data_IF_271713315239
#
_entry.id   IF_271713315239
#
_cell.length_a   1.000
_cell.length_b   1.000
_cell.length_c   1.000
_cell.angle_alpha   90.00
_cell.angle_beta   90.00
_cell.angle_gamma   90.00
#
_symmetry.space_group_name_H-M   'P 1'
#
loop_
_entity.id
_entity.type
_entity.pdbx_description
1 polymer ?
#
# COMPACT_ATOMS: atom_id res chain seq x y z
N UNK A 1 18.32 14.04 33.39
CA UNK A 1 19.31 14.55 32.93
C UNK A 1 18.88 15.63 31.94
N UNK A 2 18.66 16.92 31.77
CA UNK A 2 17.83 18.27 31.39
C UNK A 2 18.31 18.63 29.68
N UNK A 3 18.13 18.09 29.18
CA UNK A 3 18.73 17.76 27.26
C UNK A 3 18.75 19.74 27.03
N UNK A 4 19.86 20.01 26.38
CA UNK A 4 19.89 21.36 26.69
C UNK A 4 18.89 21.97 25.27
N UNK A 5 18.52 22.82 24.92
CA UNK A 5 17.32 23.34 24.30
C UNK A 5 17.83 23.32 22.67
N UNK A 6 19.04 24.12 22.87
CA UNK A 6 19.94 23.87 21.36
C UNK A 6 20.22 22.91 20.72
N UNK A 7 21.00 22.02 22.16
CA UNK A 7 21.19 20.16 21.30
C UNK A 7 19.66 19.67 21.11
N UNK A 8 18.85 19.81 21.69
CA UNK A 8 17.16 19.32 21.55
C UNK A 8 16.95 20.08 19.94
N UNK A 9 17.47 20.93 19.42
CA UNK A 9 16.59 21.77 18.21
C UNK A 9 17.79 21.19 17.05
N UNK A 10 19.22 21.03 17.36
CA UNK A 10 20.06 20.05 16.22
C UNK A 10 19.88 19.07 15.92
N UNK A 11 19.67 17.93 17.32
CA UNK A 11 18.77 16.61 16.98
C UNK A 11 17.49 16.55 15.93
N UNK A 12 16.35 17.71 16.01
CA UNK A 12 15.57 17.28 15.35
C UNK A 12 15.85 17.96 13.96
N UNK A 13 16.23 18.81 13.90
CA UNK A 13 16.79 19.14 12.48
C UNK A 13 17.62 18.25 11.77
N UNK A 14 18.53 17.31 12.72
CA UNK A 14 19.31 16.24 11.91
C UNK A 14 18.21 15.14 11.50
N UNK A 15 17.25 15.10 12.57
CA UNK A 15 16.90 13.74 12.29
C UNK A 15 15.25 14.41 10.84
N UNK A 16 14.94 15.58 10.64
CA UNK A 16 14.20 16.24 9.71
C UNK A 16 14.93 15.82 8.46
N UNK A 17 16.37 15.79 8.48
CA UNK A 17 17.52 16.21 7.15
C UNK A 17 17.57 14.16 6.56
N UNK A 18 17.18 13.37 7.49
CA UNK A 18 17.12 12.10 7.44
C UNK A 18 16.05 11.17 7.03
N UNK A 19 16.03 9.75 5.81
CA UNK A 19 14.69 9.48 5.58
C UNK A 19 14.92 7.84 5.97
N UNK A 20 13.41 7.42 6.07
CA UNK A 20 13.33 5.77 6.07
C UNK A 20 14.16 5.39 7.19
N UNK A 21 15.30 4.35 7.24
CA UNK A 21 15.77 3.39 8.24
C UNK A 21 16.95 3.86 8.81
N UNK A 22 17.87 5.46 7.98
CA UNK A 22 18.55 6.11 8.26
C UNK A 22 18.42 6.85 9.96
N UNK A 23 17.15 7.85 9.15
CA UNK A 23 15.86 8.77 10.21
C UNK A 23 16.12 7.29 11.80
N UNK A 24 15.70 6.32 11.75
CA UNK A 24 14.66 5.33 12.82
C UNK A 24 16.45 4.73 13.46
N UNK A 25 17.74 4.73 12.98
CA UNK A 25 18.76 4.69 13.21
C UNK A 25 19.12 5.85 14.21
N UNK A 26 18.90 6.99 13.33
CA UNK A 26 19.53 8.02 14.03
C UNK A 26 18.92 8.49 15.67
N UNK A 27 17.66 8.42 15.43
CA UNK A 27 16.50 8.70 16.54
C UNK A 27 16.86 7.64 18.00
N UNK A 28 17.04 6.37 17.24
CA UNK A 28 17.11 5.37 18.47
C UNK A 28 18.65 5.66 18.98
N UNK A 29 19.70 5.76 18.15
CA UNK A 29 21.01 5.88 18.56
C UNK A 29 20.67 6.99 19.31
N UNK A 30 20.44 8.45 19.52
CA UNK A 30 19.96 9.78 20.51
C UNK A 30 18.72 9.19 21.84
N UNK A 31 18.25 7.84 21.66
CA UNK A 31 17.54 7.75 22.33
C UNK A 31 17.83 6.53 23.39
N UNK A 32 18.71 6.07 22.71
CA UNK A 32 20.15 4.93 24.05
C UNK A 32 20.38 6.17 24.78
N UNK A 33 21.15 7.22 23.94
CA UNK A 33 22.67 7.51 24.79
C UNK A 33 22.12 9.17 25.90
N UNK A 34 20.48 9.53 25.36
CA UNK A 34 20.11 10.96 25.94
C UNK A 34 18.61 10.14 26.82
N UNK A 35 17.91 9.27 26.57
CA UNK A 35 16.77 9.07 26.91
C UNK A 35 17.12 7.70 27.98
N UNK A 36 17.71 7.01 27.91
CA UNK A 36 17.76 5.59 28.66
C UNK A 36 17.48 4.42 27.78
N UNK A 37 17.07 4.58 26.42
CA UNK A 37 16.35 4.02 25.72
C UNK A 37 15.03 3.65 25.39
N UNK A 38 14.70 4.86 26.47
CA UNK A 38 13.03 4.69 26.20
C UNK A 38 12.24 5.47 25.56
N UNK A 39 11.23 5.07 24.80
CA UNK A 39 10.65 5.66 23.33
C UNK A 39 9.74 6.85 24.07
N UNK A 40 9.29 6.35 25.30
CA UNK A 40 8.12 7.36 25.81
C UNK A 40 9.04 8.73 26.27
N UNK A 41 10.08 8.26 26.96
CA UNK A 41 10.80 9.73 26.86
C UNK A 41 10.86 10.54 26.18
N UNK A 42 11.68 10.10 24.80
CA UNK A 42 12.10 10.28 23.38
C UNK A 42 10.56 11.10 22.64
N UNK A 43 9.47 10.63 22.97
CA UNK A 43 8.04 10.87 22.44
C UNK A 43 7.69 12.33 23.21
N UNK A 44 8.04 12.15 24.38
CA UNK A 44 7.41 13.34 25.27
C UNK A 44 8.48 14.43 25.20
N UNK A 45 10.05 14.72 25.02
CA UNK A 45 10.88 15.59 24.89
C UNK A 45 11.27 16.08 23.64
N UNK A 46 11.03 14.88 23.01
CA UNK A 46 11.47 15.21 21.28
C UNK A 46 10.30 15.38 20.48
N UNK A 47 9.42 14.99 20.64
CA UNK A 47 7.53 14.68 19.70
C UNK A 47 8.12 14.10 18.68
N UNK A 48 9.17 13.06 18.90
CA UNK A 48 9.34 11.70 17.75
C UNK A 48 8.12 10.93 18.09
N UNK A 49 7.57 10.05 17.08
CA UNK A 49 6.88 9.24 16.64
C UNK A 49 7.30 7.56 17.56
N UNK A 50 6.30 7.77 19.19
CA UNK A 50 7.01 6.41 19.51
C UNK A 50 7.53 4.71 18.88
N UNK A 51 6.24 4.53 18.03
CA UNK A 51 6.54 3.16 17.28
C UNK A 51 7.62 4.00 16.32
N UNK A 52 7.95 4.66 15.99
CA UNK A 52 9.22 4.55 14.76
C UNK A 52 10.94 4.37 15.66
N UNK A 53 10.72 4.96 16.81
CA UNK A 53 11.52 4.87 18.04
C UNK A 53 11.93 3.61 18.79
N UNK A 54 10.90 2.80 18.57
CA UNK A 54 11.21 1.58 19.50
C UNK A 54 11.56 0.88 17.94
N UNK A 55 11.27 1.00 16.80
CA UNK A 55 11.53 0.07 15.69
C UNK A 55 12.78 0.27 15.84
N UNK A 56 13.64 1.21 15.86
CA UNK A 56 14.83 1.50 15.52
C UNK A 56 15.16 1.54 16.63
N UNK A 57 15.15 0.98 18.35
CA UNK A 57 15.64 0.92 18.94
C UNK A 57 16.25 -0.60 19.30
N UNK A 58 14.75 -1.56 18.49
CA UNK A 58 15.17 -3.23 18.21
C UNK A 58 15.72 -3.21 16.84
N UNK A 59 15.98 -2.43 15.82
CA UNK A 59 16.75 -2.78 14.92
C UNK A 59 18.34 -2.80 15.26
N UNK A 60 18.16 -1.60 16.37
CA UNK A 60 19.96 -1.44 16.67
C UNK A 60 20.25 -2.73 17.52
N UNK A 61 19.29 -2.90 18.70
CA UNK A 61 19.06 -4.10 19.25
C UNK A 61 19.50 -5.39 18.48
N UNK A 62 19.10 -5.72 17.50
CA UNK A 62 19.27 -7.12 17.04
C UNK A 62 20.23 -7.12 15.92
N UNK A 63 20.63 -5.75 15.20
CA UNK A 63 21.82 -5.75 14.12
C UNK A 63 20.63 -5.93 13.05
N UNK A 64 19.49 -6.11 12.58
CA UNK A 64 18.80 -6.17 11.93
C UNK A 64 18.01 -4.90 11.19
N UNK A 65 17.84 -4.48 10.18
CA UNK A 65 16.74 -3.55 9.49
C UNK A 65 15.70 -4.16 8.85
N UNK A 66 14.96 -3.29 9.59
CA UNK A 66 13.39 -3.75 9.09
C UNK A 66 13.22 -2.98 7.45
N UNK A 67 12.90 -3.63 6.25
CA UNK A 67 12.18 -3.53 5.50
C UNK A 67 11.21 -3.21 4.99
N UNK A 68 10.10 -2.38 4.91
CA UNK A 68 9.00 -2.19 4.52
C UNK A 68 8.37 -2.61 3.72
N UNK A 69 7.43 -3.89 3.66
CA UNK A 69 7.40 -3.95 2.08
C UNK A 69 6.25 -3.09 1.64
N UNK A 70 6.69 -2.58 0.88
CA UNK A 70 5.60 -1.60 -0.12
C UNK A 70 5.19 -2.02 -0.98
N UNK A 71 5.60 -3.27 -1.49
CA UNK A 71 5.52 -4.07 -3.02
C UNK A 71 3.53 -4.77 -2.41
N UNK A 72 3.86 -5.26 -1.39
CA UNK A 72 2.76 -5.94 -0.57
C UNK A 72 1.74 -5.25 -0.34
N UNK A 73 1.72 -3.65 -0.03
CA UNK A 73 0.81 -2.81 0.06
C UNK A 73 -0.05 -2.00 -1.05
N UNK A 74 -1.12 -1.28 -1.01
CA UNK A 74 -1.74 -1.12 -2.07
C UNK A 74 -2.96 -1.93 -2.53
N UNK A 75 -3.31 -1.45 -3.43
CA UNK A 75 -4.16 -2.59 -4.82
C UNK A 75 -4.05 -3.12 -6.05
N UNK A 76 -3.48 -4.46 -5.77
CA UNK A 76 -3.13 -5.46 -7.29
C UNK A 76 -4.36 -5.28 -7.97
N UNK A 77 -3.38 -5.61 -9.49
CA UNK A 77 -4.17 -5.38 -10.39
C UNK A 77 -4.87 -6.66 -10.49
N UNK A 78 -6.22 -6.27 -11.35
CA UNK A 78 -6.91 -7.43 -11.06
C UNK A 78 -6.70 -8.68 -11.63
N UNK A 79 -6.04 -8.54 -13.03
CA UNK A 79 -5.37 -9.63 -13.60
C UNK A 79 -4.18 -10.70 -12.67
N UNK A 80 -3.77 -9.99 -12.04
CA UNK A 80 -2.96 -10.26 -10.59
C UNK A 80 -3.76 -11.59 -9.73
N UNK A 81 -4.73 -11.15 -9.59
CA UNK A 81 -5.54 -11.52 -8.15
C UNK A 81 -6.53 -12.48 -8.87
N UNK A 82 -6.95 -12.18 -9.92
CA UNK A 82 -8.30 -13.35 -10.70
C UNK A 82 -7.20 -13.27 -12.20
N UNK A 83 -6.49 -14.26 -12.58
CA UNK A 83 -5.81 -14.79 -13.27
C UNK A 83 -6.55 -15.22 -14.59
N UNK A 84 -8.14 -15.96 -14.00
CA UNK A 84 -9.42 -16.41 -15.47
C UNK A 84 -9.89 -14.77 -15.99
N UNK A 85 -9.70 -13.94 -15.08
CA UNK A 85 -10.89 -12.63 -15.09
C UNK A 85 -10.86 -12.46 -16.98
N UNK A 86 -9.75 -12.45 -17.51
CA UNK A 86 -10.09 -11.90 -18.55
C UNK A 86 -10.91 -13.05 -19.73
N UNK A 87 -10.19 -14.08 -19.68
CA UNK A 87 -11.19 -15.42 -20.13
C UNK A 87 -12.61 -15.62 -20.20
N UNK A 88 -12.82 -15.38 -18.80
CA UNK A 88 -14.31 -15.38 -18.52
C UNK A 88 -15.48 -14.32 -18.68
N UNK A 89 -14.74 -13.00 -18.84
CA UNK A 89 -15.58 -11.62 -19.62
C UNK A 89 -15.36 -12.56 -20.81
N UNK A 90 -14.39 -12.81 -21.63
CA UNK A 90 -14.49 -12.79 -23.06
C UNK A 90 -15.35 -13.90 -23.46
N UNK A 91 -15.99 -14.74 -22.64
CA UNK A 91 -16.75 -15.62 -22.73
C UNK A 91 -18.12 -15.73 -23.10
N UNK A 92 -18.42 -14.57 -21.79
CA UNK A 92 -19.83 -14.01 -21.50
C UNK A 92 -20.06 -13.23 -22.69
N UNK A 93 -18.97 -12.52 -23.19
CA UNK A 93 -19.24 -10.75 -24.13
C UNK A 93 -19.49 -11.64 -25.39
N UNK A 94 -18.30 -12.51 -25.89
CA UNK A 94 -18.05 -13.26 -27.06
C UNK A 94 -19.80 -13.53 -27.34
N UNK A 95 -20.25 -14.23 -26.42
CA UNK A 95 -21.31 -14.48 -27.08
C UNK A 95 -22.86 -13.46 -27.23
N UNK A 96 -22.77 -12.74 -26.87
CA UNK A 96 -23.03 -10.60 -26.76
C UNK A 96 -22.60 -10.22 -27.84
N UNK A 97 -21.49 -10.79 -28.63
CA UNK A 97 -21.32 -9.81 -30.06
C UNK A 97 -21.36 -9.54 -31.11
N UNK A 98 -21.78 -8.15 -31.35
CA UNK A 98 -22.54 -7.90 -32.81
C UNK A 98 -21.35 -7.60 -33.51
N UNK A 99 -21.57 -7.35 -34.81
CA UNK A 99 -20.51 -6.89 -35.91
C UNK A 99 -21.27 -5.39 -35.98
N UNK A 100 -20.78 -4.46 -36.14
CA UNK A 100 -21.14 -3.18 -36.91
C UNK A 100 -22.34 -2.84 -37.68
N UNK A 101 -23.27 -2.59 -37.12
CA UNK A 101 -24.97 -3.07 -38.08
C UNK A 101 -24.77 -1.99 -39.40
N UNK A 102 -23.57 -1.13 -39.66
CA UNK A 102 -23.27 -0.36 -40.60
C UNK A 102 -22.60 -1.27 -41.34
N UNK A 103 -21.50 -1.87 -41.10
CA UNK A 103 -20.21 -2.44 -41.61
C UNK A 103 -19.51 -1.59 -41.87
N UNK A 104 -19.38 -0.30 -41.29
CA UNK A 104 -18.25 0.81 -41.56
C UNK A 104 -17.18 0.28 -40.84
N UNK A 105 -17.17 -0.54 -39.28
CA UNK A 105 -15.79 -0.85 -38.46
C UNK A 105 -15.91 -2.04 -38.59
N UNK A 106 -14.41 -2.66 -38.23
CA UNK A 106 -14.47 -4.18 -37.99
C UNK A 106 -14.58 -4.43 -36.40
N UNK A 107 -15.31 -3.27 -35.61
CA UNK A 107 -15.29 -3.83 -33.85
C UNK A 107 -16.38 -4.29 -34.01
N UNK A 108 -16.64 -5.50 -32.90
CA UNK A 108 -17.81 -5.98 -32.33
C UNK A 108 -17.98 -5.29 -31.18
N UNK A 109 -19.53 -4.91 -31.30
CA UNK A 109 -20.66 -4.08 -30.56
C UNK A 109 -21.26 -4.88 -29.52
N UNK A 110 -20.54 -5.26 -28.09
CA UNK A 110 -21.11 -5.63 -27.05
C UNK A 110 -22.52 -5.80 -26.67
N UNK A 111 -23.44 -6.80 -26.90
CA UNK A 111 -25.05 -6.09 -26.09
C UNK A 111 -25.10 -6.56 -25.35
N UNK A 112 -24.30 -6.85 -24.10
CA UNK A 112 -24.56 -6.69 -22.80
C UNK A 112 -23.75 -5.53 -22.00
N UNK A 113 -24.20 -5.05 -21.29
CA UNK A 113 -23.75 -4.06 -20.00
C UNK A 113 -22.77 -4.68 -19.06
N UNK A 114 -21.68 -3.59 -19.04
CA UNK A 114 -20.68 -4.12 -17.97
C UNK A 114 -21.16 -4.79 -16.51
N UNK A 115 -22.26 -4.08 -15.76
CA UNK A 115 -22.87 -3.98 -14.88
C UNK A 115 -23.54 -5.86 -14.94
N UNK A 116 -23.98 -5.97 -16.04
CA UNK A 116 -24.73 -7.47 -16.57
C UNK A 116 -23.38 -8.73 -16.71
N UNK A 117 -22.40 -8.04 -17.08
CA UNK A 117 -21.02 -8.94 -17.02
C UNK A 117 -20.73 -9.14 -15.57
N UNK A 118 -20.86 -8.30 -15.14
CA UNK A 118 -20.31 -8.34 -13.74
C UNK A 118 -21.56 -8.98 -13.24
N UNK A 119 -22.51 -9.05 -12.84
CA UNK A 119 -23.68 -10.06 -12.69
C UNK A 119 -23.38 -11.86 -13.15
N UNK A 120 -23.25 -12.00 -14.18
CA UNK A 120 -22.91 -12.77 -14.82
C UNK A 120 -21.68 -13.74 -14.42
N UNK A 121 -20.58 -12.99 -14.57
CA UNK A 121 -19.26 -13.66 -13.67
C UNK A 121 -19.75 -13.78 -11.92
N UNK A 122 -20.39 -13.40 -11.13
CA UNK A 122 -20.99 -13.74 -10.13
C UNK A 122 -21.39 -15.52 -9.91
N UNK A 123 -22.63 -15.26 -10.66
CA UNK A 123 -23.53 -15.62 -10.96
C UNK A 123 -22.99 -17.34 -11.94
N UNK A 124 -22.78 -17.32 -12.68
CA UNK A 124 -21.93 -18.14 -13.46
C UNK A 124 -20.48 -18.95 -13.30
N UNK A 125 -19.83 -18.31 -12.81
CA UNK A 125 -17.95 -18.34 -12.72
C UNK A 125 -17.35 -18.52 -11.30
N UNK A 126 -18.96 -18.05 -10.33
CA UNK A 126 -18.77 -18.22 -9.08
C UNK A 126 -17.79 -16.91 -8.86
N UNK A 127 -17.48 -15.93 -9.05
CA UNK A 127 -16.79 -14.78 -8.44
C UNK A 127 -17.68 -14.25 -7.16
N UNK A 128 -16.89 -14.22 -6.25
CA UNK A 128 -17.41 -13.59 -4.62
C UNK A 128 -17.26 -12.64 -4.50
N UNK A 129 -15.66 -11.82 -4.69
CA UNK A 129 -14.89 -11.10 -4.40
C UNK A 129 -14.64 -9.78 -5.65
N UNK A 130 -15.70 -9.88 -6.49
CA UNK A 130 -15.49 -8.87 -7.91
C UNK A 130 -15.85 -7.43 -7.50
N UNK A 131 -16.13 -7.01 -6.37
CA UNK A 131 -16.40 -5.73 -5.43
C UNK A 131 -15.34 -4.85 -5.10
N UNK A 132 -14.13 -5.64 -4.76
CA UNK A 132 -12.96 -5.31 -4.21
C UNK A 132 -11.99 -4.93 -5.01
N UNK A 133 -12.25 -5.80 -6.19
CA UNK A 133 -11.17 -5.75 -7.23
C UNK A 133 -11.41 -4.63 -8.40
N UNK A 134 -12.73 -4.71 -8.58
CA UNK A 134 -13.39 -3.70 -10.05
C UNK A 134 -13.92 -3.03 -10.10
N UNK A 135 -13.57 -1.82 -9.66
CA UNK A 135 -14.49 -0.78 -9.79
C UNK A 135 -14.96 -0.52 -11.41
N UNK A 136 -15.83 -1.33 -12.32
CA UNK A 136 -16.65 -1.09 -13.74
C UNK A 136 -17.11 0.41 -13.44
N UNK A 137 -16.49 1.12 -13.78
CA UNK A 137 -16.84 2.44 -13.86
C UNK A 137 -18.78 2.26 -14.73
N UNK A 138 -19.42 3.73 -13.90
CA UNK A 138 -21.02 3.18 -14.27
C UNK A 138 -21.14 4.07 -15.52
#
# INVERSE_FOLDING_TARGET
MILDATVKATFKDASEKLTGYRKRDFIAKVTEDYFDGSARKAETIMGWNRQSVQLGLNERRTGLQCVDNYQARGRHKSEQVLPNLEADIRSLVDTQAQADPKLQSTFLYARISARAVREALVSEAGYTELSRYLRMGD
#
